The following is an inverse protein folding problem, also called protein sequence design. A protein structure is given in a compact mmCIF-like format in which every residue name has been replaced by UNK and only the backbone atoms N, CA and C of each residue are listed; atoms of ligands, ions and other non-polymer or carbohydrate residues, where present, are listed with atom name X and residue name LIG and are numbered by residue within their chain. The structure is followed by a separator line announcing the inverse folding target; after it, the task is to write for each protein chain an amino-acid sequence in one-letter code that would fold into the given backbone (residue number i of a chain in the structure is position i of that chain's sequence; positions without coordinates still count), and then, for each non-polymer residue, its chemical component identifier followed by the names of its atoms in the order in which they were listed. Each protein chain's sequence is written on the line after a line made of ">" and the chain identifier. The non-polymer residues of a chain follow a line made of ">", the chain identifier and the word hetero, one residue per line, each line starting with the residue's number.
data_IF_212166233097
#
_entry.id   IF_212166233097
#
_cell.length_a   1.000
_cell.length_b   1.000
_cell.length_c   1.000
_cell.angle_alpha   90.00
_cell.angle_beta   90.00
_cell.angle_gamma   90.00
#
_symmetry.space_group_name_H-M   'P 1'
#
loop_
_entity.id
_entity.type
_entity.pdbx_description
1 polymer ?
#
# COMPACT_ATOMS: atom_id res chain seq x y z
N UNK A 1 2.20 6.86 16.62
CA UNK A 1 1.15 6.71 15.10
C UNK A 1 1.67 7.28 14.08
N UNK A 2 1.03 6.84 12.81
CA UNK A 2 1.27 7.29 11.51
C UNK A 2 1.03 8.52 11.36
N UNK A 3 1.94 9.45 10.69
CA UNK A 3 1.56 10.91 10.43
C UNK A 3 0.88 10.83 9.13
N UNK A 4 0.93 10.05 8.60
CA UNK A 4 0.70 10.48 7.08
C UNK A 4 -0.30 8.92 6.80
N UNK A 5 -1.02 9.26 5.56
CA UNK A 5 -1.45 8.15 4.64
C UNK A 5 -2.35 6.81 6.01
N UNK A 6 -3.38 7.45 5.98
CA UNK A 6 -4.20 6.00 6.73
C UNK A 6 -5.01 5.01 5.82
N UNK A 7 -4.23 4.30 4.95
CA UNK A 7 -5.35 3.77 4.25
C UNK A 7 -5.16 2.09 3.72
N UNK A 8 -5.43 1.26 2.87
CA UNK A 8 -5.22 -0.09 2.82
C UNK A 8 -4.17 -0.35 2.95
N UNK A 9 -3.84 0.40 1.70
CA UNK A 9 -1.61 -0.34 1.05
C UNK A 9 -1.18 0.16 2.20
N UNK A 10 -1.20 1.08 2.98
CA UNK A 10 -0.42 1.40 3.85
C UNK A 10 -0.23 0.31 5.17
N UNK A 11 -1.40 -0.47 5.70
CA UNK A 11 -2.03 -1.09 6.19
C UNK A 11 -1.37 -2.71 5.72
N UNK A 12 -1.50 -2.97 4.98
CA UNK A 12 -0.78 -4.09 3.77
C UNK A 12 0.82 -3.92 4.08
N UNK A 13 1.65 -2.36 3.48
CA UNK A 13 3.08 -2.29 3.56
C UNK A 13 3.07 -2.48 5.18
N UNK A 14 2.99 -2.13 6.46
CA UNK A 14 2.80 -2.28 7.48
C UNK A 14 2.93 -3.79 8.28
N UNK A 15 1.83 -4.57 7.36
CA UNK A 15 2.41 -5.50 8.22
C UNK A 15 3.29 -6.64 8.27
N UNK A 16 4.24 -6.59 7.27
CA UNK A 16 5.41 -7.31 7.30
C UNK A 16 6.29 -6.86 8.41
N UNK A 17 6.61 -5.70 8.34
CA UNK A 17 7.43 -4.86 9.31
C UNK A 17 7.05 -5.06 10.79
N UNK A 18 5.88 -4.56 10.72
CA UNK A 18 5.40 -5.50 12.16
C UNK A 18 5.88 -7.32 12.48
N UNK A 19 5.73 -7.86 11.67
CA UNK A 19 5.63 -9.03 12.21
C UNK A 19 7.31 -9.05 12.18
N UNK A 20 7.83 -9.10 11.81
CA UNK A 20 9.17 -9.13 11.53
C UNK A 20 10.19 -8.72 12.54
N UNK A 21 9.68 -7.28 12.98
CA UNK A 21 10.14 -6.93 14.37
C UNK A 21 9.47 -7.45 15.75
N UNK A 22 8.34 -7.93 15.49
CA UNK A 22 7.55 -8.77 16.54
C UNK A 22 8.48 -10.08 16.73
N UNK A 23 8.56 -10.86 15.93
CA UNK A 23 9.36 -11.93 15.64
C UNK A 23 10.93 -11.85 16.02
N UNK A 24 11.65 -10.60 15.74
CA UNK A 24 12.90 -10.17 16.37
C UNK A 24 12.85 -10.21 17.86
N UNK A 25 11.64 -9.25 18.61
CA UNK A 25 11.69 -9.62 19.79
C UNK A 25 11.65 -10.36 20.69
N UNK A 26 10.51 -11.11 20.27
CA UNK A 26 10.44 -12.90 20.93
C UNK A 26 11.82 -13.74 20.83
N UNK A 27 12.65 -13.19 19.79
CA UNK A 27 13.89 -13.78 19.80
C UNK A 27 15.02 -13.04 20.25
N UNK A 28 15.03 -12.13 21.19
CA UNK A 28 15.23 -10.91 22.14
C UNK A 28 16.51 -10.54 20.97
N UNK A 29 16.10 -9.91 19.92
CA UNK A 29 16.95 -9.45 19.10
C UNK A 29 16.46 -8.04 19.08
N UNK A 30 17.06 -6.79 18.55
CA UNK A 30 16.63 -5.43 17.90
C UNK A 30 15.80 -5.40 16.63
N UNK A 31 14.87 -4.75 17.03
CA UNK A 31 14.00 -4.30 16.20
C UNK A 31 14.62 -3.66 14.43
N UNK A 32 14.64 -4.13 13.11
CA UNK A 32 15.56 -3.66 12.56
C UNK A 32 14.54 -2.46 11.40
N UNK A 33 13.22 -3.37 11.09
CA UNK A 33 12.54 -2.95 10.33
C UNK A 33 12.00 -1.72 10.70
N UNK A 34 11.69 -0.66 9.36
CA UNK A 34 11.31 0.61 9.77
C UNK A 34 10.18 0.79 8.47
N UNK A 35 9.41 1.40 9.17
CA UNK A 35 8.16 1.65 8.30
C UNK A 35 8.74 3.19 7.65
N UNK A 36 8.38 3.28 6.17
CA UNK A 36 8.64 4.11 5.07
C UNK A 36 7.65 5.45 4.97
N UNK A 37 6.83 5.12 5.52
CA UNK A 37 5.44 5.51 5.26
C UNK A 37 4.50 5.29 4.07
N UNK A 38 5.11 4.68 3.48
CA UNK A 38 4.13 4.21 1.94
C UNK A 38 2.86 4.28 1.97
N UNK A 39 2.26 4.56 1.11
CA UNK A 39 0.65 5.07 1.30
C UNK A 39 0.56 4.82 -0.22
N UNK A 40 -0.73 4.95 -0.76
CA UNK A 40 -1.83 4.71 -1.70
C UNK A 40 -3.21 4.97 -1.72
N UNK A 41 -3.34 6.11 -3.08
CA UNK A 41 -4.28 6.18 -2.78
C UNK A 41 -5.23 6.50 -4.43
N UNK A 42 -5.96 5.44 -4.65
CA UNK A 42 -6.64 5.45 -6.04
C UNK A 42 -7.87 6.82 -6.15
N UNK A 43 -7.84 7.76 -6.88
CA UNK A 43 -7.82 8.89 -6.96
C UNK A 43 -8.80 8.86 -7.89
N UNK A 44 -10.54 8.55 -7.80
CA UNK A 44 -11.28 9.08 -8.90
C UNK A 44 -11.06 10.22 -9.57
N UNK A 45 -10.83 10.74 -10.84
CA UNK A 45 -10.76 11.58 -11.49
C UNK A 45 -11.92 11.84 -12.49
N UNK A 46 -12.51 10.55 -12.94
CA UNK A 46 -13.85 10.86 -13.65
C UNK A 46 -14.31 9.06 -13.64
N UNK A 47 -15.68 9.17 -14.22
CA UNK A 47 -16.16 7.52 -14.50
C UNK A 47 -15.09 7.20 -15.75
N UNK A 48 -14.55 5.90 -15.22
CA UNK A 48 -13.60 5.34 -16.07
C UNK A 48 -12.12 5.73 -15.76
N UNK A 49 -11.59 6.77 -15.09
CA UNK A 49 -10.35 7.46 -15.08
C UNK A 49 -10.39 7.21 -13.20
N UNK A 50 -9.29 6.40 -13.35
CA UNK A 50 -8.18 6.72 -11.79
C UNK A 50 -6.81 6.88 -11.97
N UNK A 51 -6.54 7.83 -10.88
CA UNK A 51 -5.13 8.07 -10.38
C UNK A 51 -4.23 7.29 -9.56
N UNK A 52 -3.42 6.81 -9.53
CA UNK A 52 -2.64 5.98 -8.50
C UNK A 52 -1.46 6.41 -8.10
N UNK A 53 -2.27 7.65 -7.06
CA UNK A 53 -1.05 8.32 -6.30
C UNK A 53 -0.70 7.57 -4.97
N UNK A 54 0.98 7.45 -5.34
CA UNK A 54 1.70 6.52 -4.54
C UNK A 54 2.92 7.53 -3.81
N UNK A 55 2.87 7.38 -2.41
CA UNK A 55 3.96 8.11 -1.75
C UNK A 55 4.29 7.33 -0.26
N UNK A 56 5.42 7.98 -0.22
CA UNK A 56 6.01 8.02 1.26
C UNK A 56 6.44 8.95 1.92
N UNK A 57 7.31 8.51 3.50
CA UNK A 57 8.06 10.01 3.75
C UNK A 57 8.64 11.01 2.91
N UNK A 58 9.38 10.03 2.12
CA UNK A 58 10.72 10.73 1.02
C UNK A 58 10.03 11.85 -0.18
N UNK A 59 8.81 11.26 -0.22
CA UNK A 59 7.80 11.62 -1.71
C UNK A 59 6.99 11.07 -2.47
N UNK A 60 7.19 11.16 -3.53
CA UNK A 60 5.89 10.43 -4.62
C UNK A 60 7.29 8.55 -4.66
N UNK A 61 6.44 7.64 -4.92
CA UNK A 61 7.04 6.37 -4.64
C UNK A 61 6.25 4.98 -5.49
N UNK A 62 5.95 5.58 -7.02
CA UNK A 62 5.23 4.66 -7.54
C UNK A 62 5.66 3.35 -7.97
N UNK A 63 5.06 2.75 -7.63
CA UNK A 63 5.37 1.14 -7.93
C UNK A 63 5.33 0.25 -9.08
N UNK A 64 4.88 1.22 -10.10
CA UNK A 64 4.52 1.25 -11.68
C UNK A 64 5.03 2.15 -12.28
N UNK A 65 6.34 1.83 -13.76
CA UNK A 65 6.78 2.86 -14.63
C UNK A 65 6.01 3.90 -15.16
N UNK A 66 4.96 3.98 -14.49
CA UNK A 66 3.53 4.48 -15.51
C UNK A 66 4.05 6.15 -14.93
N UNK A 67 3.39 6.78 -15.53
CA UNK A 67 3.34 8.27 -14.83
C UNK A 67 2.41 8.06 -13.91
N UNK A 68 2.57 8.59 -12.84
CA UNK A 68 1.48 8.16 -11.67
C UNK A 68 0.43 9.55 -11.80
N UNK A 69 0.55 10.66 -12.44
CA UNK A 69 -0.36 11.97 -13.09
C UNK A 69 -1.14 11.67 -13.39
N UNK A 70 -1.24 10.70 -14.74
CA UNK A 70 -1.82 10.50 -15.78
C UNK A 70 -3.08 9.21 -15.48
N UNK A 71 -4.41 10.10 -15.65
CA UNK A 71 -5.57 9.56 -15.17
C UNK A 71 -6.04 7.89 -16.07
N UNK A 72 -6.35 6.73 -15.92
CA UNK A 72 -6.11 5.45 -16.33
C UNK A 72 -7.27 4.32 -16.33
N UNK A 73 -7.86 4.18 -17.63
CA UNK A 73 -8.93 3.16 -17.05
C UNK A 73 -8.64 1.60 -16.73
N UNK A 74 -6.96 1.30 -16.91
CA UNK A 74 -6.52 0.15 -16.09
C UNK A 74 -7.19 0.76 -14.92
N UNK A 75 -6.35 1.57 -13.79
CA UNK A 75 -6.59 1.52 -12.66
C UNK A 75 -7.97 1.40 -11.66
N UNK A 76 -9.33 1.72 -12.94
CA UNK A 76 -10.16 2.09 -12.73
C UNK A 76 -10.38 0.55 -12.99
N UNK A 77 -10.34 -0.10 -13.89
CA UNK A 77 -10.59 -1.65 -13.44
C UNK A 77 -9.88 -2.41 -12.64
N UNK A 78 -8.89 -2.13 -12.27
CA UNK A 78 -8.02 -2.45 -11.10
C UNK A 78 -9.00 -2.09 -9.74
N UNK A 79 -9.42 -1.12 -9.24
CA UNK A 79 -10.58 -0.73 -8.13
C UNK A 79 -11.42 -1.51 -8.26
N UNK A 80 -12.26 -1.79 -9.40
CA UNK A 80 -13.41 -2.36 -9.67
C UNK A 80 -13.38 -3.84 -9.36
N UNK A 81 -12.50 -4.93 -9.99
CA UNK A 81 -12.59 -6.03 -9.98
C UNK A 81 -11.56 -7.17 -9.02
N UNK A 82 -10.51 -6.23 -9.04
CA UNK A 82 -8.96 -6.63 -8.38
C UNK A 82 -9.00 -6.45 -6.86
N UNK A 83 -9.55 -4.99 -6.36
CA UNK A 83 -9.23 -5.19 -5.09
C UNK A 83 -9.73 -5.65 -3.77
N UNK A 84 -11.13 -6.28 -4.33
CA UNK A 84 -12.22 -6.55 -3.28
C UNK A 84 -11.04 -8.30 -2.97
N UNK A 85 -11.22 -9.13 -4.07
CA UNK A 85 -10.65 -10.18 -4.27
C UNK A 85 -9.07 -10.44 -3.48
N UNK A 86 -8.68 -9.34 -3.70
CA UNK A 86 -7.13 -9.19 -3.00
C UNK A 86 -7.33 -8.65 -1.63
N UNK A 87 -7.99 -7.94 -1.13
CA UNK A 87 -8.47 -7.65 0.69
C UNK A 87 -8.76 -9.07 0.96
N UNK A 88 -9.64 -9.77 0.39
CA UNK A 88 -10.28 -10.65 1.04
C UNK A 88 -9.41 -12.43 1.34
N UNK A 89 -9.30 -12.43 -0.07
CA UNK A 89 -8.61 -13.70 -0.42
C UNK A 89 -6.69 -13.72 0.21
N UNK A 90 -5.97 -12.71 -0.17
CA UNK A 90 -4.60 -12.67 -0.11
C UNK A 90 -4.20 -11.38 1.80
N UNK A 91 -4.89 -10.35 1.59
CA UNK A 91 -4.54 -9.30 2.43
C UNK A 91 -4.81 -10.10 3.78
N UNK A 92 -6.03 -10.38 4.07
CA UNK A 92 -6.91 -11.17 5.53
C UNK A 92 -6.08 -12.53 5.99
N UNK A 93 -5.75 -13.00 4.87
CA UNK A 93 -5.14 -14.27 4.77
C UNK A 93 -3.79 -14.34 5.36
N UNK A 94 -2.97 -12.80 5.12
CA UNK A 94 -1.17 -12.61 5.66
C UNK A 94 -0.63 -12.69 4.89
N UNK A 95 -1.07 -13.32 3.39
CA UNK A 95 -0.64 -13.45 2.11
C UNK A 95 0.26 -12.29 1.19
N UNK A 96 0.17 -11.30 1.65
CA UNK A 96 0.48 -10.04 1.40
C UNK A 96 0.02 -8.86 2.00
#
# INVERSE_FOLDING_TARGET
>A
GIPMGKTGGSARHQGPIVVGNLISVMEKKEPILKFDGYTVCPLKTAYGEIIMAEFNYDGLAPSFPLDPAQPRLMWWAFDLYSLQPMYRHLMLNGLM
#
